data_IF_949642671990
#
_entry.id   IF_949642671990
#
_cell.length_a   1.000
_cell.length_b   1.000
_cell.length_c   1.000
_cell.angle_alpha   90.00
_cell.angle_beta   90.00
_cell.angle_gamma   90.00
#
_symmetry.space_group_name_H-M   'P 1'
#
loop_
_entity.id
_entity.type
_entity.pdbx_description
1 polymer ?
#
# COMPACT_ATOMS: atom_id res chain seq x y z
N UNK A 1 -28.76 1.31 37.94
CA UNK A 1 -27.53 2.12 37.50
C UNK A 1 -26.83 0.87 36.61
N UNK A 2 -27.12 -0.18 36.30
CA UNK A 2 -26.11 -1.04 36.14
C UNK A 2 -26.90 -1.61 34.78
N UNK A 3 -27.93 -1.86 34.48
CA UNK A 3 -28.67 -1.84 32.99
C UNK A 3 -28.01 -1.13 32.00
N UNK A 4 -27.86 -0.13 32.05
CA UNK A 4 -26.99 0.68 30.85
C UNK A 4 -25.31 0.26 30.78
N UNK A 5 -24.76 -0.25 31.65
CA UNK A 5 -23.11 -0.74 31.04
C UNK A 5 -23.39 -2.42 30.65
N UNK A 6 -24.50 -3.22 30.85
CA UNK A 6 -24.91 -4.11 29.97
C UNK A 6 -25.06 -4.07 28.69
N UNK A 7 -25.69 -3.40 28.24
CA UNK A 7 -26.39 -3.04 27.29
C UNK A 7 -25.16 -2.33 26.54
N UNK A 8 -24.72 -0.71 27.09
CA UNK A 8 -23.57 -0.30 26.13
C UNK A 8 -22.30 -1.15 25.67
N UNK A 9 -22.04 -2.56 26.66
CA UNK A 9 -21.16 -3.87 26.30
C UNK A 9 -21.80 -4.61 25.07
N UNK A 10 -23.11 -5.00 24.92
CA UNK A 10 -23.66 -5.25 23.92
C UNK A 10 -23.44 -4.17 22.73
N UNK A 11 -23.86 -3.24 23.09
CA UNK A 11 -23.30 -2.25 21.43
C UNK A 11 -22.21 -2.24 20.92
N UNK A 12 -21.47 -2.47 21.57
CA UNK A 12 -19.59 -2.05 21.31
C UNK A 12 -19.46 -3.48 20.82
N UNK A 13 -19.96 -4.63 21.20
CA UNK A 13 -19.07 -6.20 20.87
C UNK A 13 -19.40 -6.57 19.67
N UNK A 14 -20.38 -6.09 18.65
CA UNK A 14 -20.17 -5.83 17.40
C UNK A 14 -20.10 -4.90 16.15
N UNK A 15 -19.05 -4.22 16.27
CA UNK A 15 -18.90 -2.48 15.76
C UNK A 15 -19.03 -2.98 14.27
N UNK A 16 -19.36 -4.04 13.57
CA UNK A 16 -19.42 -4.31 12.11
C UNK A 16 -20.81 -4.84 11.79
N UNK A 17 -21.87 -4.45 12.36
CA UNK A 17 -23.37 -4.49 12.49
C UNK A 17 -23.78 -3.61 11.24
N UNK A 18 -25.02 -3.81 11.76
CA UNK A 18 -26.29 -2.46 11.17
C UNK A 18 -26.85 -1.83 12.10
N UNK A 19 -26.58 -1.55 13.48
CA UNK A 19 -27.17 -0.91 14.57
C UNK A 19 -26.74 0.28 14.14
N UNK A 20 -27.39 1.31 15.12
CA UNK A 20 -27.50 3.22 14.70
C UNK A 20 -25.99 3.09 15.43
N UNK A 21 -25.30 2.82 15.83
CA UNK A 21 -24.11 3.01 17.11
C UNK A 21 -23.07 2.02 16.29
N UNK A 22 -23.59 1.28 15.16
CA UNK A 22 -22.03 0.52 14.49
C UNK A 22 -21.54 1.34 13.51
N UNK A 23 -20.56 1.00 12.78
CA UNK A 23 -19.61 1.55 12.23
C UNK A 23 -20.33 1.18 10.52
N UNK A 24 -20.79 2.52 9.88
CA UNK A 24 -21.10 2.38 8.34
C UNK A 24 -20.23 1.92 7.46
N UNK A 25 -19.62 1.26 7.49
CA UNK A 25 -18.86 -0.05 6.56
C UNK A 25 -19.31 0.26 4.94
N UNK A 26 -20.81 0.51 4.40
CA UNK A 26 -20.82 1.08 3.00
C UNK A 26 -20.44 2.50 3.20
N UNK A 27 -20.43 3.22 4.15
CA UNK A 27 -19.70 4.86 3.49
C UNK A 27 -18.59 4.39 3.43
N UNK A 28 -17.60 3.79 4.18
CA UNK A 28 -15.99 3.60 3.50
C UNK A 28 -16.11 2.92 2.45
N UNK A 29 -16.52 1.79 2.02
CA UNK A 29 -16.60 1.00 0.94
C UNK A 29 -16.76 1.72 -0.22
N UNK A 30 -17.98 2.61 0.23
CA UNK A 30 -18.23 3.09 -1.44
C UNK A 30 -17.64 4.71 -1.66
N UNK A 31 -17.49 5.26 -0.73
CA UNK A 31 -17.10 7.02 -0.56
C UNK A 31 -15.33 7.13 -0.49
N UNK A 32 -15.19 5.65 0.33
CA UNK A 32 -13.23 6.32 0.82
C UNK A 32 -12.85 5.16 -0.33
N UNK A 33 -12.95 4.10 0.11
CA UNK A 33 -11.76 2.65 -0.23
C UNK A 33 -11.96 3.26 -1.67
N UNK A 34 -13.09 2.86 -2.64
CA UNK A 34 -13.58 2.54 -3.83
C UNK A 34 -13.25 4.20 -4.20
N UNK A 35 -13.02 4.98 -4.00
CA UNK A 35 -12.63 5.85 -5.02
C UNK A 35 -11.01 6.28 -4.72
N UNK A 36 -10.02 6.09 -3.51
CA UNK A 36 -9.25 5.63 -3.39
C UNK A 36 -8.54 4.41 -4.57
N UNK A 37 -9.39 3.41 -4.84
CA UNK A 37 -8.70 2.62 -5.86
C UNK A 37 -9.02 3.10 -7.42
N UNK A 38 -10.32 3.60 -7.20
CA UNK A 38 -10.42 4.47 -9.02
C UNK A 38 -9.42 5.00 -8.84
N UNK A 39 -8.78 6.04 -8.17
CA UNK A 39 -7.63 7.37 -8.25
C UNK A 39 -6.32 6.80 -8.06
N UNK A 40 -5.95 5.61 -8.00
CA UNK A 40 -4.91 4.82 -7.99
C UNK A 40 -5.08 4.06 -9.28
N UNK A 41 -6.14 3.39 -9.54
CA UNK A 41 -6.00 2.29 -11.30
C UNK A 41 -6.79 3.66 -11.91
N UNK A 42 -6.55 4.62 -11.93
CA UNK A 42 -7.53 5.79 -13.61
C UNK A 42 -6.02 5.81 -14.07
N UNK A 43 -4.87 5.88 -13.72
CA UNK A 43 -3.81 5.77 -15.01
C UNK A 43 -3.68 4.54 -15.45
N UNK A 44 -2.99 4.28 -16.59
CA UNK A 44 -2.63 3.45 -17.26
C UNK A 44 -1.46 2.94 -16.84
N UNK A 45 -0.82 1.44 -16.89
CA UNK A 45 0.12 0.67 -16.14
C UNK A 45 1.39 1.74 -16.90
N UNK A 46 2.32 2.28 -16.47
CA UNK A 46 3.27 3.17 -17.26
C UNK A 46 4.41 2.39 -18.51
N UNK A 47 4.91 2.69 -19.37
CA UNK A 47 5.95 1.80 -19.91
C UNK A 47 7.03 1.80 -19.15
N UNK A 48 7.00 -0.10 -19.24
CA UNK A 48 8.21 -0.29 -18.06
C UNK A 48 9.71 -0.11 -18.85
N UNK A 49 9.58 -0.11 -20.20
CA UNK A 49 11.05 0.82 -20.69
C UNK A 49 11.43 2.41 -20.50
N UNK A 50 10.49 3.11 -19.77
CA UNK A 50 10.47 4.63 -19.39
C UNK A 50 10.55 4.50 -18.16
N UNK A 51 10.04 3.47 -17.28
CA UNK A 51 9.54 3.26 -15.75
C UNK A 51 10.76 3.54 -15.32
N UNK A 52 11.29 2.15 -15.22
CA UNK A 52 12.18 1.49 -14.98
C UNK A 52 13.60 1.97 -14.66
N UNK A 53 14.25 2.77 -15.97
CA UNK A 53 15.11 3.92 -15.93
C UNK A 53 14.95 5.47 -15.87
N UNK A 54 13.78 5.68 -15.23
CA UNK A 54 13.25 6.91 -14.57
C UNK A 54 14.50 6.89 -13.70
N UNK A 55 14.91 8.41 -13.34
CA UNK A 55 15.91 8.30 -12.15
C UNK A 55 15.16 8.88 -10.76
N UNK A 56 14.25 8.38 -10.86
CA UNK A 56 13.45 8.66 -9.35
C UNK A 56 13.10 6.99 -8.88
N UNK A 57 13.58 5.90 -9.75
CA UNK A 57 13.77 4.54 -9.37
C UNK A 57 14.94 4.26 -9.15
N UNK A 58 15.66 5.05 -9.47
CA UNK A 58 17.41 5.26 -8.45
C UNK A 58 17.73 4.18 -7.43
N UNK A 59 16.85 3.97 -6.18
CA UNK A 59 16.52 2.98 -5.68
C UNK A 59 16.51 1.48 -5.62
N UNK A 60 15.84 0.80 -6.64
CA UNK A 60 15.09 -0.56 -6.94
C UNK A 60 15.95 -1.26 -6.51
N UNK A 61 17.47 -1.34 -6.52
CA UNK A 61 18.53 -2.46 -6.40
C UNK A 61 19.27 -2.15 -5.41
N UNK A 62 19.03 -1.24 -4.57
CA UNK A 62 20.35 -1.14 -3.64
C UNK A 62 19.68 -1.46 -2.41
N UNK A 63 20.81 -1.46 -1.25
CA UNK A 63 20.44 -2.13 -0.31
C UNK A 63 20.17 -0.66 1.11
N UNK A 64 18.63 -1.18 1.65
CA UNK A 64 18.16 0.37 2.44
C UNK A 64 19.30 0.77 2.98
N UNK A 65 20.10 -0.06 3.32
CA UNK A 65 21.29 0.35 4.73
C UNK A 65 22.59 1.45 4.24
N UNK A 66 22.38 1.39 2.93
CA UNK A 66 23.56 1.84 2.01
C UNK A 66 23.55 3.13 1.91
N UNK A 67 22.29 3.44 1.37
CA UNK A 67 21.46 4.49 1.02
C UNK A 67 22.02 5.17 -0.57
N UNK A 68 22.93 4.36 -1.22
CA UNK A 68 23.32 4.47 -2.27
C UNK A 68 21.98 4.72 -3.81
N UNK A 69 22.24 5.84 -4.15
CA UNK A 69 21.17 6.07 -5.35
C UNK A 69 22.38 5.85 -6.63
N UNK A 70 21.99 4.72 -7.00
CA UNK A 70 22.45 3.92 -8.23
C UNK A 70 21.70 3.92 -9.35
N UNK A 71 22.72 4.62 -10.49
CA UNK A 71 21.26 4.88 -11.82
C UNK A 71 21.16 2.98 -12.75
N UNK A 72 19.74 3.38 -13.56
CA UNK A 72 19.54 2.10 -13.92
C UNK A 72 20.89 1.17 -15.39
N UNK A 73 21.66 2.48 -15.81
CA UNK A 73 22.90 2.38 -16.21
C UNK A 73 24.08 1.35 -15.39
N UNK A 74 24.21 1.83 -14.03
CA UNK A 74 24.88 1.04 -13.22
C UNK A 74 23.99 0.00 -12.51
N UNK A 75 22.87 -0.09 -12.41
CA UNK A 75 22.27 -1.73 -12.34
C UNK A 75 22.43 -2.73 -13.73
N UNK A 76 22.58 -2.54 -14.92
CA UNK A 76 22.53 -2.76 -16.13
C UNK A 76 23.79 -3.63 -16.13
N UNK A 77 24.73 -2.66 -15.47
CA UNK A 77 26.86 -3.03 -15.35
C UNK A 77 26.98 -3.74 -14.51
N UNK A 78 26.18 -3.90 -13.46
CA UNK A 78 26.73 -5.04 -12.54
C UNK A 78 25.56 -6.49 -12.24
N UNK A 79 24.56 -6.51 -13.28
CA UNK A 79 24.27 -7.31 -14.33
C UNK A 79 23.16 -8.16 -13.38
N UNK A 80 22.20 -8.91 -13.92
CA UNK A 80 21.24 -9.40 -13.29
C UNK A 80 20.92 -10.13 -12.11
N UNK A 81 22.10 -10.87 -11.96
CA UNK A 81 22.06 -11.51 -10.84
C UNK A 81 22.03 -10.81 -9.46
N UNK A 82 22.91 -9.64 -9.61
CA UNK A 82 22.91 -8.52 -8.40
C UNK A 82 20.97 -8.07 -8.67
N UNK A 83 20.65 -7.46 -9.26
CA UNK A 83 19.29 -7.27 -9.00
C UNK A 83 18.93 -7.78 -8.54
N UNK A 84 18.20 -9.63 -8.71
CA UNK A 84 17.81 -10.29 -8.04
C UNK A 84 18.28 -10.62 -6.60
N UNK A 85 19.46 -10.77 -6.35
CA UNK A 85 19.74 -10.66 -4.94
C UNK A 85 19.42 -10.06 -4.55
N UNK A 86 18.88 -8.27 -4.88
CA UNK A 86 18.55 -7.47 -3.81
C UNK A 86 17.01 -7.65 -3.94
N UNK A 87 15.74 -8.00 -4.66
CA UNK A 87 14.73 -8.54 -4.83
C UNK A 87 14.39 -8.85 -4.02
N UNK A 88 15.59 -10.82 -3.77
CA UNK A 88 15.40 -11.66 -3.20
C UNK A 88 15.20 -11.65 -1.73
N UNK A 89 15.90 -10.28 -0.83
CA UNK A 89 16.18 -9.54 0.19
C UNK A 89 14.65 -9.24 0.96
N UNK A 90 13.56 -9.12 0.31
CA UNK A 90 11.95 -8.21 -0.09
C UNK A 90 10.83 -9.75 0.90
#
# INVERSE_FOLDING_TARGET
>A
MFFGFLVAGEEIENPFGYDKNDLNLDHFTHNIIRNELRAITSSPAPDPARWAFAAENDLLFTDPKDGERLSPNEWLRRGHVEMQRHMSAF
#
